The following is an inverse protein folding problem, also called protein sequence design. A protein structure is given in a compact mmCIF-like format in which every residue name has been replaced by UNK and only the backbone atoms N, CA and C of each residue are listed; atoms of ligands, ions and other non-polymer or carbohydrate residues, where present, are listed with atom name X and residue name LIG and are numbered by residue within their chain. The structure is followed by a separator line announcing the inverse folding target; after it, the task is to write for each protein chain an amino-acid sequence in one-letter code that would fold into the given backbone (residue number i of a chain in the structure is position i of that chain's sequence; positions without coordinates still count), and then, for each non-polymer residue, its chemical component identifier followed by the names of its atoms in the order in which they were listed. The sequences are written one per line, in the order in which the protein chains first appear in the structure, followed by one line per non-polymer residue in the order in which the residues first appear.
data_IF_355724762718
#
_entry.id   IF_355724762718
#
_cell.length_a   1.000
_cell.length_b   1.000
_cell.length_c   1.000
_cell.angle_alpha   90.00
_cell.angle_beta   90.00
_cell.angle_gamma   90.00
#
_symmetry.space_group_name_H-M   'P 1'
#
loop_
_entity.id
_entity.type
_entity.pdbx_description
1 polymer ?
#
# COMPACT_ATOMS: atom_id res chain seq x y z
N UNK A 1 -1.08 -22.27 -20.06
CA UNK A 1 -1.28 -21.79 -19.02
C UNK A 1 -0.62 -22.79 -17.52
N UNK A 2 -1.25 -23.89 -17.32
CA UNK A 2 -1.24 -24.83 -16.54
C UNK A 2 0.01 -25.46 -16.74
N UNK A 3 0.68 -26.20 -17.50
CA UNK A 3 2.19 -26.67 -18.13
C UNK A 3 2.98 -25.28 -17.86
N UNK A 4 2.34 -24.21 -18.08
CA UNK A 4 3.82 -23.33 -17.63
C UNK A 4 3.84 -22.86 -16.18
N UNK A 5 2.68 -22.77 -15.68
CA UNK A 5 2.28 -22.69 -13.43
C UNK A 5 3.35 -24.01 -12.98
N UNK A 6 3.36 -24.95 -14.22
CA UNK A 6 3.83 -26.59 -13.63
C UNK A 6 5.91 -26.38 -13.59
N UNK A 7 5.83 -25.64 -14.14
CA UNK A 7 7.52 -25.20 -14.54
C UNK A 7 7.96 -24.48 -13.71
N UNK A 8 7.26 -23.00 -13.37
CA UNK A 8 7.41 -21.92 -12.82
C UNK A 8 7.32 -22.04 -10.95
N UNK A 9 6.11 -22.88 -10.57
CA UNK A 9 5.72 -22.60 -9.34
C UNK A 9 7.26 -23.52 -8.57
N UNK A 10 7.82 -24.65 -8.98
CA UNK A 10 8.68 -25.33 -8.16
C UNK A 10 10.31 -24.40 -7.98
N UNK A 11 10.19 -23.60 -9.06
CA UNK A 11 11.38 -23.05 -8.92
C UNK A 11 11.10 -21.12 -8.42
N UNK A 12 10.23 -21.06 -7.43
CA UNK A 12 9.98 -20.63 -6.13
C UNK A 12 9.88 -20.82 -4.74
N UNK A 13 10.82 -22.25 -4.68
CA UNK A 13 11.20 -22.61 -3.83
C UNK A 13 12.30 -22.25 -3.09
N UNK A 14 12.30 -22.11 -1.85
CA UNK A 14 13.78 -21.12 -0.98
C UNK A 14 15.09 -22.26 -1.25
N UNK A 15 14.96 -23.45 -1.42
CA UNK A 15 16.05 -24.02 -1.62
C UNK A 15 16.69 -24.07 -3.33
N UNK A 16 15.80 -23.77 -3.98
CA UNK A 16 16.71 -23.51 -5.62
C UNK A 16 17.31 -22.42 -5.21
N UNK A 17 18.68 -22.50 -6.30
CA UNK A 17 19.54 -21.75 -6.48
C UNK A 17 19.09 -20.34 -6.64
N UNK A 18 20.13 -18.89 -6.30
CA UNK A 18 20.13 -17.56 -6.19
C UNK A 18 19.94 -17.49 -7.55
N UNK A 19 18.57 -16.52 -7.61
CA UNK A 19 18.47 -15.75 -8.79
C UNK A 19 17.53 -16.78 -9.53
N UNK A 20 16.88 -17.76 -9.45
CA UNK A 20 16.28 -18.33 -10.23
C UNK A 20 14.89 -18.01 -9.55
N UNK A 21 14.48 -17.66 -8.78
CA UNK A 21 13.31 -17.40 -7.92
C UNK A 21 12.48 -15.62 -8.54
N UNK A 22 13.62 -15.08 -8.75
CA UNK A 22 13.02 -13.75 -9.67
C UNK A 22 12.31 -13.79 -11.06
N UNK A 23 13.06 -14.47 -11.44
CA UNK A 23 12.68 -14.82 -12.57
C UNK A 23 11.37 -15.59 -12.86
N UNK A 24 11.51 -16.87 -12.40
CA UNK A 24 10.21 -17.68 -12.02
C UNK A 24 9.11 -16.77 -11.71
N UNK A 25 9.45 -15.70 -10.80
CA UNK A 25 8.20 -14.93 -10.43
C UNK A 25 7.88 -13.64 -11.43
N UNK A 26 8.58 -13.19 -12.37
CA UNK A 26 8.49 -12.34 -13.29
C UNK A 26 7.62 -13.16 -14.28
N UNK A 27 7.98 -14.34 -14.64
CA UNK A 27 7.59 -14.73 -15.81
C UNK A 27 5.95 -15.61 -15.17
N UNK A 28 5.69 -15.71 -13.86
CA UNK A 28 4.62 -15.82 -13.37
C UNK A 28 3.69 -14.74 -13.37
N UNK A 29 4.29 -13.66 -13.50
CA UNK A 29 3.42 -12.48 -13.26
C UNK A 29 3.18 -11.87 -14.55
N UNK A 30 3.99 -12.20 -15.56
CA UNK A 30 3.88 -12.07 -17.16
C UNK A 30 2.94 -12.89 -17.59
N UNK A 31 2.98 -14.24 -17.14
CA UNK A 31 1.65 -15.14 -17.45
C UNK A 31 0.06 -14.66 -17.06
N UNK A 32 0.37 -14.70 -15.55
CA UNK A 32 -1.30 -13.79 -14.87
C UNK A 32 -1.82 -12.66 -15.71
N UNK A 33 -0.74 -11.28 -16.40
CA UNK A 33 -1.01 -10.33 -17.06
C UNK A 33 -1.90 -10.92 -18.29
N UNK A 34 -1.41 -11.60 -19.04
CA UNK A 34 -1.98 -11.89 -20.24
C UNK A 34 -3.18 -12.86 -20.78
N UNK A 35 -3.00 -13.70 -19.26
CA UNK A 35 -4.55 -14.90 -19.21
C UNK A 35 -5.51 -14.19 -18.99
N UNK A 36 -6.76 -14.64 -19.60
CA UNK A 36 -7.98 -13.97 -18.80
C UNK A 36 -8.11 -14.56 -17.80
N UNK A 37 -9.85 -14.40 -16.72
CA UNK A 37 -9.99 -14.97 -15.63
C UNK A 37 -10.57 -16.05 -15.79
N UNK A 38 -10.98 -16.73 -16.98
CA UNK A 38 -11.64 -18.39 -16.62
C UNK A 38 -10.47 -18.99 -17.38
N UNK A 39 -8.81 -18.45 -17.94
CA UNK A 39 -7.36 -19.42 -18.11
C UNK A 39 -7.34 -19.42 -16.85
N UNK A 40 -7.31 -18.31 -15.70
CA UNK A 40 -6.40 -18.36 -14.53
C UNK A 40 -7.22 -19.23 -13.58
N UNK A 41 -8.72 -19.07 -13.06
CA UNK A 41 -9.48 -19.75 -12.32
C UNK A 41 -9.11 -21.40 -12.62
N UNK A 42 -8.73 -21.89 -13.57
CA UNK A 42 -8.29 -23.08 -13.58
C UNK A 42 -6.94 -23.81 -12.80
N UNK A 43 -6.15 -22.49 -12.70
CA UNK A 43 -4.61 -22.53 -12.29
C UNK A 43 -4.73 -21.91 -10.87
N UNK A 44 -5.65 -21.13 -10.26
CA UNK A 44 -5.89 -20.87 -9.00
C UNK A 44 -5.38 -21.34 -7.57
N UNK A 45 -6.02 -23.10 -7.91
CA UNK A 45 -6.22 -23.68 -6.75
C UNK A 45 -4.51 -24.34 -6.74
N UNK A 46 -3.57 -24.26 -8.03
CA UNK A 46 -2.03 -24.73 -7.95
C UNK A 46 -1.02 -23.19 -7.88
N UNK A 47 -1.53 -22.25 -8.46
CA UNK A 47 -0.21 -21.08 -8.45
C UNK A 47 -0.66 -20.37 -6.96
N UNK A 48 -1.55 -20.36 -6.36
CA UNK A 48 -1.87 -19.48 -5.12
C UNK A 48 -1.07 -20.26 -4.41
N UNK A 49 -0.95 -21.54 -3.75
CA UNK A 49 -0.26 -22.04 -2.77
C UNK A 49 1.46 -21.43 -2.67
N UNK A 50 1.68 -21.36 -4.42
CA UNK A 50 2.98 -21.74 -4.35
C UNK A 50 3.59 -20.27 -3.77
N UNK A 51 2.96 -19.07 -4.76
CA UNK A 51 3.12 -17.99 -4.49
C UNK A 51 2.91 -17.39 -3.34
N UNK A 52 2.22 -18.17 -2.26
CA UNK A 52 1.93 -17.45 -1.02
C UNK A 52 2.83 -18.28 -0.49
N UNK A 53 3.64 -19.36 -0.25
CA UNK A 53 4.34 -20.05 0.04
C UNK A 53 5.37 -19.19 0.01
N UNK A 54 5.99 -18.52 -1.14
CA UNK A 54 7.45 -17.81 -1.43
C UNK A 54 7.38 -16.79 -0.35
N UNK A 55 5.95 -16.25 -0.58
CA UNK A 55 5.73 -14.60 0.06
C UNK A 55 5.38 -14.75 1.83
N UNK A 56 5.79 -15.66 1.60
CA UNK A 56 5.86 -15.91 3.50
C UNK A 56 6.71 -16.32 4.17
N UNK A 57 7.86 -16.55 3.06
CA UNK A 57 9.45 -17.19 3.92
C UNK A 57 10.49 -16.74 2.76
N UNK A 58 10.42 -16.25 1.42
CA UNK A 58 11.57 -15.80 0.61
C UNK A 58 11.83 -13.97 0.81
N UNK A 59 13.22 -13.94 0.81
CA UNK A 59 13.86 -12.84 1.19
C UNK A 59 14.01 -11.83 -0.38
N UNK A 60 13.84 -12.47 -1.72
CA UNK A 60 14.42 -11.52 -2.79
C UNK A 60 13.60 -10.26 -2.73
N UNK A 61 13.54 -9.35 -2.91
CA UNK A 61 13.16 -8.13 -3.04
C UNK A 61 12.48 -8.29 -4.30
N UNK A 62 13.21 -8.86 -5.39
CA UNK A 62 12.20 -8.15 -6.95
C UNK A 62 11.57 -9.39 -7.26
N UNK A 63 11.60 -10.28 -6.73
CA UNK A 63 10.79 -11.94 -6.59
C UNK A 63 9.67 -11.56 -5.71
N UNK A 64 9.75 -11.08 -4.90
CA UNK A 64 8.11 -10.35 -3.71
C UNK A 64 7.74 -9.34 -4.26
N UNK A 65 8.19 -8.52 -5.18
CA UNK A 65 7.40 -7.43 -5.51
C UNK A 65 7.02 -8.21 -7.20
N UNK A 66 7.02 -8.78 -7.64
CA UNK A 66 6.83 -9.16 -8.84
C UNK A 66 5.62 -10.56 -8.27
N UNK A 67 5.61 -11.14 -7.55
CA UNK A 67 4.66 -11.98 -6.43
C UNK A 67 3.28 -10.88 -6.27
N UNK A 68 3.74 -9.90 -5.43
CA UNK A 68 3.01 -9.07 -5.20
C UNK A 68 1.99 -8.25 -6.10
N UNK A 69 2.44 -8.28 -7.26
CA UNK A 69 1.63 -7.77 -8.65
C UNK A 69 0.81 -9.02 -9.21
N UNK A 70 1.29 -10.27 -8.89
CA UNK A 70 0.87 -11.90 -9.02
C UNK A 70 -0.28 -11.86 -8.34
N UNK A 71 -0.65 -11.50 -7.44
CA UNK A 71 -1.73 -12.00 -6.28
C UNK A 71 -2.60 -10.38 -6.84
N UNK A 72 -2.42 -9.09 -6.87
CA UNK A 72 -2.93 -8.21 -7.25
C UNK A 72 -3.99 -8.53 -8.27
N UNK A 73 -3.19 -9.12 -9.32
CA UNK A 73 -3.76 -9.54 -10.77
C UNK A 73 -4.69 -10.66 -10.22
N UNK A 74 -4.52 -11.44 -9.47
CA UNK A 74 -5.31 -12.71 -9.31
C UNK A 74 -6.61 -12.36 -8.59
N UNK A 75 -6.31 -11.37 -7.36
CA UNK A 75 -7.76 -10.73 -6.48
C UNK A 75 -8.43 -9.84 -7.53
N UNK A 76 -7.95 -8.85 -8.33
CA UNK A 76 -8.58 -8.26 -9.77
C UNK A 76 -9.48 -9.54 -10.34
N UNK A 77 -8.55 -10.31 -11.71
CA UNK A 77 -9.33 -11.31 -12.17
C UNK A 77 -10.18 -12.45 -11.64
N UNK A 78 -9.84 -13.16 -10.58
CA UNK A 78 -10.23 -14.38 -10.09
C UNK A 78 -10.71 -14.05 -8.38
N UNK A 79 -11.49 -12.89 -7.78
CA UNK A 79 -12.04 -12.82 -6.29
C UNK A 79 -12.33 -13.54 -6.12
N UNK A 80 -13.31 -14.32 -6.28
CA UNK A 80 -14.42 -15.80 -6.35
C UNK A 80 -13.01 -16.44 -5.77
N UNK A 81 -12.73 -17.23 -6.24
CA UNK A 81 -11.79 -18.47 -6.77
C UNK A 81 -10.70 -18.27 -5.40
N UNK A 82 -9.88 -17.30 -5.43
CA UNK A 82 -8.95 -16.76 -4.35
C UNK A 82 -9.59 -16.40 -2.86
N UNK A 83 -10.46 -16.05 -2.78
CA UNK A 83 -10.85 -15.94 -1.50
C UNK A 83 -11.91 -16.58 -1.14
N UNK A 84 -12.50 -17.86 -1.63
CA UNK A 84 -12.96 -18.77 -1.62
C UNK A 84 -11.85 -20.16 -1.08
N UNK A 85 -11.08 -19.98 -1.65
CA UNK A 85 -9.61 -20.61 -1.52
C UNK A 85 -9.64 -21.32 -0.02
N UNK A 86 -9.16 -22.45 0.27
CA UNK A 86 -8.63 -23.27 1.78
C UNK A 86 -7.31 -23.48 1.55
N UNK A 87 -6.91 -24.03 2.27
CA UNK A 87 -5.24 -24.75 2.40
C UNK A 87 -5.25 -26.35 2.70
N UNK A 88 -4.81 -27.24 3.01
CA UNK A 88 -5.06 -28.58 3.45
C UNK A 88 -5.30 -28.84 4.91
N UNK A 89 -5.20 -27.53 5.47
CA UNK A 89 -5.51 -27.27 6.83
C UNK A 89 -6.82 -26.25 7.20
N UNK A 90 -7.90 -26.06 6.25
CA UNK A 90 -9.04 -25.64 6.12
C UNK A 90 -8.85 -24.16 6.28
N UNK A 91 -7.36 -23.47 6.21
CA UNK A 91 -7.07 -22.29 6.59
C UNK A 91 -7.76 -21.42 5.35
N UNK A 92 -8.57 -20.20 5.57
CA UNK A 92 -8.81 -19.40 4.13
C UNK A 92 -8.16 -18.40 3.86
N UNK A 93 -7.71 -18.45 2.36
CA UNK A 93 -6.52 -18.01 1.86
C UNK A 93 -6.65 -16.35 2.48
N UNK A 94 -7.90 -15.88 2.85
CA UNK A 94 -8.13 -14.47 3.52
C UNK A 94 -6.34 -14.28 4.66
N UNK A 95 -7.01 -15.48 5.45
CA UNK A 95 -5.50 -15.72 6.71
C UNK A 95 -4.29 -15.48 6.57
N UNK A 96 -4.22 -16.19 5.09
CA UNK A 96 -2.61 -16.36 4.53
C UNK A 96 -2.46 -14.95 4.03
N UNK A 97 -3.28 -14.47 2.96
CA UNK A 97 -3.02 -13.03 2.39
C UNK A 97 -2.77 -12.30 3.69
N UNK A 98 -3.61 -12.14 4.89
CA UNK A 98 -3.17 -11.06 6.04
C UNK A 98 -1.81 -11.39 6.85
N UNK A 99 -1.41 -12.74 6.47
CA UNK A 99 0.01 -13.25 7.26
C UNK A 99 1.18 -12.80 6.30
N UNK A 100 0.57 -12.69 5.17
CA UNK A 100 1.63 -11.87 3.83
C UNK A 100 1.69 -10.77 4.32
N UNK A 101 0.65 -9.90 4.52
CA UNK A 101 0.39 -8.13 4.51
C UNK A 101 1.37 -8.00 5.65
N UNK A 102 1.09 -8.69 6.98
CA UNK A 102 1.82 -8.21 8.23
C UNK A 102 3.18 -8.65 8.42
N UNK A 103 3.65 -9.49 7.17
CA UNK A 103 5.42 -10.19 7.11
C UNK A 103 5.98 -8.88 6.43
N UNK A 104 5.17 -8.52 5.33
CA UNK A 104 5.87 -7.01 4.20
C UNK A 104 6.20 -6.07 4.90
N UNK A 105 4.73 -5.82 6.24
CA UNK A 105 5.09 -4.78 6.64
C UNK A 105 6.48 -4.69 7.94
N UNK A 106 6.57 -5.83 8.39
CA UNK A 106 7.61 -6.18 8.99
C UNK A 106 9.24 -6.30 8.23
N UNK A 107 9.11 -6.49 6.96
CA UNK A 107 10.56 -6.13 6.10
C UNK A 107 10.93 -4.95 5.97
N UNK A 108 11.94 -4.75 5.29
CA UNK A 108 12.84 -3.65 4.92
C UNK A 108 11.65 -2.56 4.15
N UNK A 109 11.70 -1.62 4.08
CA UNK A 109 11.03 -0.91 3.27
C UNK A 109 10.99 -0.90 1.78
N UNK A 110 12.23 -1.61 1.27
CA UNK A 110 12.57 -1.95 -0.27
C UNK A 110 11.52 -2.62 -0.94
N UNK A 111 10.63 -3.81 0.36
CA UNK A 111 9.80 -4.52 -0.22
C UNK A 111 8.08 -3.48 -0.16
N UNK A 112 8.31 -2.32 0.48
CA UNK A 112 7.10 -1.64 0.51
C UNK A 112 6.76 -0.62 -0.89
N UNK A 113 7.08 -1.44 -2.30
CA UNK A 113 7.05 -0.78 -3.36
C UNK A 113 5.89 -0.45 -3.89
N UNK A 114 5.54 0.13 -4.89
CA UNK A 114 4.33 0.23 -6.01
C UNK A 114 3.38 -1.11 -5.76
N UNK A 115 3.92 -1.83 -6.19
CA UNK A 115 3.30 -3.55 -6.36
C UNK A 115 2.74 -3.67 -4.84
N UNK A 116 3.22 -3.41 -3.62
CA UNK A 116 2.70 -3.35 -2.20
C UNK A 116 1.10 -2.96 -2.13
N UNK A 117 1.58 -1.61 -2.96
CA UNK A 117 0.00 -0.57 -2.46
C UNK A 117 -0.55 -0.90 -3.44
N UNK A 118 -0.81 -1.73 -4.99
CA UNK A 118 -1.28 -2.34 -5.56
C UNK A 118 -2.19 -3.50 -5.03
N UNK A 119 -1.19 -4.34 -4.64
CA UNK A 119 -2.16 -5.46 -4.23
C UNK A 119 -2.78 -5.27 -2.61
N UNK A 120 -2.47 -4.09 -2.18
CA UNK A 120 -3.42 -3.74 -1.03
C UNK A 120 -5.09 -3.23 -1.63
N UNK A 121 -4.74 -2.48 -2.41
CA UNK A 121 -6.12 -1.61 -3.01
C UNK A 121 -6.54 -3.40 -3.88
N UNK A 122 -5.88 -3.69 -4.53
CA UNK A 122 -6.83 -4.92 -4.48
C UNK A 122 -7.81 -5.87 -4.09
N UNK A 123 -6.99 -6.30 -3.28
CA UNK A 123 -7.22 -6.75 -1.65
C UNK A 123 -8.57 -5.88 -1.08
N UNK A 124 -8.50 -4.74 -0.60
CA UNK A 124 -9.56 -4.35 0.29
C UNK A 124 -10.70 -3.92 -1.05
N UNK A 125 -10.51 -3.90 -2.03
CA UNK A 125 -11.83 -3.64 -3.64
C UNK A 125 -12.31 -4.90 -3.27
N UNK A 126 -11.44 -5.83 -3.31
CA UNK A 126 -12.61 -7.65 -3.40
C UNK A 126 -13.20 -8.42 -1.90
N UNK A 127 -12.23 -7.51 -1.37
CA UNK A 127 -12.30 -8.63 -0.05
C UNK A 127 -13.63 -8.01 1.05
N UNK A 128 -13.65 -6.41 0.86
CA UNK A 128 -14.83 -5.72 1.53
C UNK A 128 -15.33 -6.08 2.98
N UNK A 129 -16.15 -6.26 3.27
CA UNK A 129 -16.47 -6.67 4.48
C UNK A 129 -16.04 -7.90 5.22
N UNK A 130 -15.04 -8.85 4.55
CA UNK A 130 -14.60 -10.14 5.35
C UNK A 130 -13.66 -9.35 6.12
N UNK A 131 -12.70 -8.03 5.50
CA UNK A 131 -12.06 -7.69 6.04
C UNK A 131 -12.59 -6.59 7.43
N UNK A 132 -13.55 -6.36 7.71
CA UNK A 132 -14.11 -5.80 8.67
C UNK A 132 -13.64 -6.07 10.27
N UNK A 133 -13.45 -7.59 11.03
CA UNK A 133 -13.21 -7.75 11.56
C UNK A 133 -11.65 -7.10 12.15
N UNK A 134 -10.81 -7.57 11.25
CA UNK A 134 -9.40 -7.01 11.28
C UNK A 134 -8.90 -5.81 10.74
N UNK A 135 -9.50 -5.25 9.84
CA UNK A 135 -9.92 -3.57 9.02
C UNK A 135 -9.13 -2.71 10.19
N UNK A 136 -9.25 -2.62 12.03
CA UNK A 136 -8.95 -1.65 13.25
C UNK A 136 -7.50 -1.81 13.09
N UNK A 137 -7.10 -3.27 13.30
CA UNK A 137 -5.29 -3.85 13.46
C UNK A 137 -4.90 -3.49 12.38
N UNK A 138 -5.15 -3.78 11.30
CA UNK A 138 -4.58 -3.22 9.29
C UNK A 138 -4.44 -1.74 9.46
N UNK A 139 -5.21 -1.38 9.50
CA UNK A 139 -5.13 0.40 9.66
C UNK A 139 -3.80 0.63 10.76
N UNK A 140 -4.07 0.29 12.10
CA UNK A 140 -2.97 0.79 12.64
C UNK A 140 -1.79 0.33 12.07
N UNK A 141 -1.72 -1.30 11.66
CA UNK A 141 -0.15 -1.42 11.52
C UNK A 141 0.14 -0.88 10.11
N UNK A 142 -0.59 -0.38 8.89
CA UNK A 142 -0.06 0.76 7.93
C UNK A 142 0.04 2.20 8.42
N UNK A 143 -0.60 2.64 9.44
CA UNK A 143 -0.33 3.71 10.03
C UNK A 143 1.10 4.16 10.75
N UNK A 144 1.38 2.79 11.13
CA UNK A 144 2.64 2.64 12.33
C UNK A 144 4.02 2.64 11.07
N UNK A 145 3.73 1.54 10.12
CA UNK A 145 4.56 1.78 8.95
C UNK A 145 5.01 2.62 8.55
N UNK A 146 3.44 3.76 8.18
CA UNK A 146 3.83 5.51 7.62
C UNK A 146 4.46 5.91 8.35
N UNK A 147 3.98 5.93 9.56
CA UNK A 147 5.21 7.21 10.59
C UNK A 147 6.26 6.75 10.38
N UNK A 148 6.98 5.33 10.64
CA UNK A 148 8.45 5.38 10.09
C UNK A 148 9.41 5.40 8.74
N UNK A 149 8.12 5.34 8.00
CA UNK A 149 8.84 5.27 6.17
C UNK A 149 9.61 6.07 5.97
N UNK A 150 10.80 5.99 5.83
CA UNK A 150 11.78 7.16 4.97
C UNK A 150 12.14 7.39 3.66
N UNK A 151 11.26 5.91 2.82
CA UNK A 151 12.00 5.74 1.46
C UNK A 151 10.43 6.31 0.89
N UNK A 152 10.35 7.22 -0.19
CA UNK A 152 9.31 7.75 -1.19
C UNK A 152 8.30 6.88 -1.31
N UNK A 153 9.08 5.55 -1.74
CA UNK A 153 8.18 4.70 -2.87
C UNK A 153 7.25 4.01 -1.61
N UNK A 154 8.33 3.87 -0.45
CA UNK A 154 7.24 2.80 0.53
C UNK A 154 6.12 4.00 1.02
N UNK A 155 6.25 5.36 1.35
CA UNK A 155 5.65 6.77 2.17
C UNK A 155 4.18 6.28 0.81
N UNK A 156 4.60 6.41 -0.29
CA UNK A 156 3.64 7.30 -1.54
C UNK A 156 2.75 5.31 -1.78
N UNK A 157 3.71 4.27 -1.38
CA UNK A 157 2.09 2.99 -1.92
C UNK A 157 1.54 2.85 -0.56
N UNK A 158 1.83 3.40 0.95
CA UNK A 158 0.84 3.27 1.97
C UNK A 158 0.11 4.30 2.29
N UNK A 159 0.06 5.48 1.34
CA UNK A 159 -0.31 6.97 1.17
C UNK A 159 -1.57 6.34 0.35
N UNK A 160 -0.83 5.60 -0.68
CA UNK A 160 -2.26 4.88 -1.83
C UNK A 160 -3.27 4.10 -1.21
N UNK A 161 -2.99 3.33 -0.41
CA UNK A 161 -3.88 2.35 0.21
C UNK A 161 -4.62 2.69 1.06
N UNK A 162 -4.19 3.42 1.90
CA UNK A 162 -5.13 4.25 3.36
C UNK A 162 -5.86 5.33 2.46
N UNK A 163 -5.44 5.96 1.15
CA UNK A 163 -6.01 7.11 0.40
C UNK A 163 -7.51 6.11 -0.45
N UNK A 164 -7.29 4.92 -0.79
CA UNK A 164 -8.28 4.00 -1.26
C UNK A 164 -9.46 3.68 -0.01
N UNK A 165 -8.82 3.18 0.80
CA UNK A 165 -9.76 2.96 2.17
C UNK A 165 -10.55 4.21 2.34
N UNK A 166 -9.60 5.86 2.46
CA UNK A 166 -10.31 6.83 2.98
C UNK A 166 -11.66 7.36 2.00
N UNK A 167 -11.43 6.83 0.45
CA UNK A 167 -12.35 7.25 -0.81
C UNK A 167 -13.35 6.88 -0.77
N UNK A 168 -13.53 5.27 0.12
CA UNK A 168 -14.04 4.36 -0.35
C UNK A 168 -15.27 4.23 1.46
N UNK A 169 -14.74 4.34 2.11
CA UNK A 169 -15.25 4.45 3.97
C UNK A 169 -15.01 5.15 4.84
N UNK A 170 -14.61 6.58 4.17
CA UNK A 170 -14.28 7.75 5.33
C UNK A 170 -14.75 7.53 6.53
N UNK A 171 -16.12 7.86 6.85
CA UNK A 171 -16.36 7.87 8.17
C UNK A 171 -15.66 6.35 9.29
N UNK A 172 -15.94 5.41 8.62
CA UNK A 172 -15.51 4.13 9.25
C UNK A 172 -13.85 4.59 9.67
N UNK A 173 -12.94 5.08 8.18
CA UNK A 173 -11.58 4.97 8.75
C UNK A 173 -11.63 6.42 9.58
N UNK A 174 -11.56 7.54 9.40
CA UNK A 174 -11.43 8.58 10.38
C UNK A 174 -11.76 8.12 11.62
N UNK A 175 -12.81 7.75 11.85
CA UNK A 175 -13.74 7.14 13.38
C UNK A 175 -12.37 6.45 13.48
N UNK A 176 -11.76 5.34 13.08
CA UNK A 176 -11.06 4.20 13.65
C UNK A 176 -9.80 4.53 13.89
N UNK A 177 -8.93 5.84 13.05
CA UNK A 177 -8.13 6.22 13.06
C UNK A 177 -8.12 7.47 14.19
N UNK A 178 -8.93 8.09 14.19
CA UNK A 178 -9.18 8.98 15.66
C UNK A 178 -9.53 8.55 17.29
N UNK A 179 -9.85 7.28 16.90
CA UNK A 179 -9.29 6.40 18.17
C UNK A 179 -8.35 5.70 18.32
N UNK A 180 -7.54 5.87 17.24
CA UNK A 180 -6.54 4.58 17.33
C UNK A 180 -5.00 5.92 18.03
N UNK A 181 -3.85 5.15 19.12
CA UNK A 181 -2.94 6.38 19.43
C UNK A 181 -2.00 5.54 19.05
N UNK A 182 -1.06 6.01 18.43
CA UNK A 182 0.49 5.65 18.17
C UNK A 182 1.40 5.18 19.54
N UNK A 183 2.53 5.42 19.05
CA UNK A 183 3.81 5.22 19.74
C UNK A 183 3.94 6.31 19.89
N UNK A 184 4.07 7.04 21.20
CA UNK A 184 4.10 8.61 21.13
C UNK A 184 3.04 8.73 21.99
N UNK A 185 1.67 8.63 21.31
CA UNK A 185 0.70 9.33 21.70
C UNK A 185 -0.11 10.21 21.15
N UNK A 186 0.36 10.51 19.68
CA UNK A 186 -0.25 10.69 18.86
C UNK A 186 -0.96 9.86 18.07
N UNK A 187 -2.64 10.48 17.80
CA UNK A 187 -3.58 9.68 16.43
C UNK A 187 -2.75 9.51 15.75
N UNK A 188 -3.40 8.40 15.15
CA UNK A 188 -3.18 7.68 14.09
C UNK A 188 -3.42 8.69 12.75
N UNK A 189 -4.94 9.17 12.84
CA UNK A 189 -5.12 9.97 11.96
C UNK A 189 -4.81 11.81 12.40
N UNK A 190 -4.22 11.99 12.78
CA UNK A 190 -3.33 13.06 12.86
C UNK A 190 -1.82 13.12 11.62
N UNK A 191 -1.10 11.82 12.46
CA UNK A 191 -0.33 10.97 11.71
C UNK A 191 0.02 10.88 10.23
N UNK A 192 -1.48 10.14 9.93
CA UNK A 192 -1.83 9.87 8.72
C UNK A 192 -1.85 10.98 7.75
N UNK A 193 -3.20 12.33 7.69
CA UNK A 193 -3.42 12.93 7.58
C UNK A 193 -1.70 14.22 7.54
N UNK A 194 -1.05 14.39 8.14
CA UNK A 194 0.00 15.24 8.00
C UNK A 194 1.15 14.70 7.20
N UNK A 195 1.45 13.10 7.30
CA UNK A 195 2.19 12.38 6.27
C UNK A 195 1.50 12.60 4.92
N UNK A 196 0.41 12.50 4.57
CA UNK A 196 -0.33 12.53 3.26
C UNK A 196 -0.58 13.98 2.61
N UNK A 197 -0.25 14.80 3.49
CA UNK A 197 -0.61 16.41 2.60
C UNK A 197 0.83 17.13 2.48
N UNK A 198 2.09 16.44 2.77
CA UNK A 198 3.29 16.18 2.90
C UNK A 198 3.94 15.85 1.64
N UNK A 199 3.36 14.52 1.25
CA UNK A 199 4.08 14.19 -0.04
C UNK A 199 3.03 13.38 -0.98
N UNK A 200 1.56 13.60 -0.53
CA UNK A 200 0.58 13.94 -2.10
C UNK A 200 1.37 14.28 -3.16
N UNK A 201 1.73 15.34 -3.17
CA UNK A 201 2.17 15.96 -4.58
C UNK A 201 3.41 15.15 -5.34
N UNK A 202 3.88 14.39 -4.56
CA UNK A 202 4.76 13.31 -5.27
C UNK A 202 4.64 12.07 -6.36
N UNK A 203 3.00 12.04 -6.06
CA UNK A 203 2.36 11.22 -6.71
C UNK A 203 2.17 11.36 -8.40
N UNK A 204 2.73 10.78 -9.07
CA UNK A 204 2.86 10.96 -10.31
C UNK A 204 1.59 10.34 -11.29
N UNK A 205 1.28 9.11 -10.69
CA UNK A 205 0.24 8.16 -11.71
C UNK A 205 -1.20 8.42 -11.94
N UNK A 206 -1.83 9.18 -12.83
CA UNK A 206 -3.28 9.30 -12.93
C UNK A 206 -4.20 8.80 -12.01
N UNK A 207 -4.31 7.58 -11.74
CA UNK A 207 -4.63 6.97 -11.25
C UNK A 207 -5.01 6.95 -9.68
N UNK A 208 -3.78 6.94 -9.08
CA UNK A 208 -3.27 7.30 -7.52
C UNK A 208 -3.81 8.53 -7.28
N UNK A 209 -3.48 9.62 -8.50
CA UNK A 209 -3.97 11.00 -8.08
C UNK A 209 -5.30 11.21 -8.16
N UNK A 210 -6.30 10.76 -9.15
CA UNK A 210 -8.07 10.66 -9.03
C UNK A 210 -8.23 9.60 -7.57
N UNK A 211 -7.48 8.67 -6.99
CA UNK A 211 -8.04 7.85 -5.77
C UNK A 211 -7.25 9.04 -4.47
N UNK A 212 -6.44 9.90 -4.68
CA UNK A 212 -5.80 10.97 -3.48
C UNK A 212 -7.00 12.28 -3.77
N UNK A 213 -7.53 12.59 -4.62
CA UNK A 213 -8.33 13.56 -4.63
C UNK A 213 -9.60 13.68 -4.31
N UNK A 214 -10.57 12.16 -4.37
CA UNK A 214 -11.24 11.61 -3.85
C UNK A 214 -11.20 11.47 -2.76
N UNK A 215 -10.16 10.81 -1.84
CA UNK A 215 -9.79 10.71 -0.50
C UNK A 215 -10.00 12.16 0.48
N UNK A 216 -9.64 13.25 -0.76
CA UNK A 216 -8.93 14.53 0.15
C UNK A 216 -10.65 14.97 0.05
N UNK A 217 -11.33 14.84 -1.02
CA UNK A 217 -13.23 15.54 -0.55
C UNK A 217 -13.64 14.47 0.11
N UNK A 218 -13.48 13.41 0.48
CA UNK A 218 -13.98 12.92 1.89
C UNK A 218 -13.40 12.82 3.09
N UNK A 219 -12.34 13.17 3.03
CA UNK A 219 -11.47 14.02 4.44
C UNK A 219 -12.31 14.86 4.88
N UNK A 220 -12.22 15.80 3.72
CA UNK A 220 -12.77 17.18 4.40
C UNK A 220 -14.21 16.97 4.52
N UNK A 221 -15.31 16.48 4.24
CA UNK A 221 -16.71 15.71 4.60
C UNK A 221 -16.47 15.51 5.58
N UNK A 222 -15.74 14.85 6.20
CA UNK A 222 -15.63 14.30 7.74
C UNK A 222 -14.50 14.25 8.83
N UNK A 223 -14.29 15.74 8.54
CA UNK A 223 -13.20 16.47 9.69
C UNK A 223 -12.93 16.41 10.61
N UNK A 224 -12.88 16.29 11.50
CA UNK A 224 -12.68 15.97 12.60
C UNK A 224 -12.65 17.16 13.32
N UNK A 225 -12.95 17.49 15.11
CA UNK A 225 -11.93 18.11 15.73
C UNK A 225 -10.58 18.12 16.34
N UNK A 226 -9.84 16.83 15.62
CA UNK A 226 -8.93 16.28 16.29
C UNK A 226 -7.69 17.37 14.91
N UNK A 227 -8.01 17.12 14.03
CA UNK A 227 -7.61 17.68 12.80
C UNK A 227 -7.97 19.67 12.63
N UNK A 228 -8.31 20.12 13.77
CA UNK A 228 -9.15 21.61 13.94
C UNK A 228 -7.81 22.53 13.89
N UNK A 229 -6.97 21.88 14.95
CA UNK A 229 -5.37 22.34 14.90
C UNK A 229 -4.21 21.37 14.39
N UNK A 230 -4.51 20.59 13.27
CA UNK A 230 -3.42 20.81 13.07
C UNK A 230 -2.73 21.47 11.61
N UNK A 231 -1.37 22.13 11.79
CA UNK A 231 -0.65 22.75 11.09
C UNK A 231 0.63 21.82 9.84
N UNK A 232 0.65 22.55 8.96
CA UNK A 232 1.23 21.40 7.95
C UNK A 232 1.89 22.65 6.74
N UNK A 233 3.16 22.13 6.53
CA UNK A 233 3.94 22.70 5.29
C UNK A 233 3.09 23.51 4.53
N UNK A 234 2.83 25.06 4.29
CA UNK A 234 2.67 25.11 2.92
C UNK A 234 3.12 25.59 1.78
N UNK A 235 3.34 26.88 1.06
CA UNK A 235 4.02 27.30 0.10
C UNK A 235 5.79 27.87 0.58
N UNK A 236 6.52 27.55 0.31
CA UNK A 236 7.52 27.75 0.24
C UNK A 236 8.23 29.26 0.43
N UNK A 237 8.67 29.53 2.08
CA UNK A 237 8.82 30.76 2.26
C UNK A 237 9.75 32.04 1.09
N UNK A 238 9.79 33.08 0.49
CA UNK A 238 10.66 33.31 -0.47
C UNK A 238 11.98 33.73 0.51
N UNK A 239 13.17 33.70 0.00
CA UNK A 239 14.73 33.85 0.94
C UNK A 239 14.68 35.34 1.15
N UNK A 240 15.55 35.26 1.78
CA UNK A 240 15.75 36.55 2.19
C UNK A 240 16.52 37.51 0.79
N UNK A 241 16.00 38.47 0.37
CA UNK A 241 16.77 39.55 -0.62
C UNK A 241 18.24 39.72 -0.50
N UNK A 242 18.83 39.15 0.45
CA UNK A 242 20.34 39.63 0.83
C UNK A 242 21.27 38.25 0.94
N UNK A 243 20.77 37.36 0.09
CA UNK A 243 21.19 36.13 0.61
C UNK A 243 21.82 35.21 -1.01
N UNK A 244 23.03 35.12 -1.78
CA UNK A 244 23.38 34.81 -2.44
C UNK A 244 23.05 33.16 -2.52
N UNK A 245 21.62 31.95 -2.94
CA UNK A 245 21.59 31.04 -2.48
C UNK A 245 22.22 30.34 -3.27
N UNK A 246 22.90 29.72 -3.45
CA UNK A 246 23.47 27.84 -3.97
C UNK A 246 22.92 27.24 -3.95
N UNK A 247 22.52 26.01 -5.45
CA UNK A 247 21.62 25.27 -4.93
C UNK A 247 21.98 24.18 -3.93
N UNK A 248 22.72 24.15 -2.87
CA UNK A 248 22.68 23.55 -1.72
C UNK A 248 22.60 24.58 -1.14
N UNK A 249 22.55 25.17 -0.79
CA UNK A 249 21.86 26.61 0.41
C UNK A 249 20.53 26.50 0.69
N UNK A 250 20.00 26.79 -1.16
CA UNK A 250 18.52 27.00 -1.22
C UNK A 250 18.24 25.25 -0.61
N UNK A 251 18.30 24.41 -0.61
CA UNK A 251 17.75 23.03 -0.25
C UNK A 251 18.05 23.50 1.58
N UNK A 252 18.99 23.96 2.52
CA UNK A 252 19.29 24.21 3.57
C UNK A 252 18.43 24.86 4.15
N UNK A 253 17.88 25.87 3.25
CA UNK A 253 17.18 27.02 3.76
C UNK A 253 15.71 27.68 3.55
N UNK A 254 14.73 26.24 2.96
CA UNK A 254 13.68 25.74 2.66
C UNK A 254 12.98 25.90 3.82
N UNK A 255 11.69 27.30 4.44
CA UNK A 255 11.49 27.61 4.94
C UNK A 255 10.01 27.46 5.15
N UNK A 256 8.80 27.02 5.00
CA UNK A 256 7.60 26.85 4.49
C UNK A 256 6.50 27.83 6.09
N UNK A 257 5.46 28.41 4.77
CA UNK A 257 4.50 28.68 5.50
C UNK A 257 3.62 27.59 6.19
N UNK A 258 3.26 27.86 7.81
CA UNK A 258 2.85 27.01 8.51
C UNK A 258 1.38 26.99 8.37
N UNK A 259 0.52 26.46 7.58
CA UNK A 259 -1.13 27.05 7.10
C UNK A 259 -1.77 25.62 8.02
N UNK A 260 -3.11 25.54 8.30
CA UNK A 260 -3.90 24.50 8.40
C UNK A 260 -3.93 23.86 7.98
N UNK A 261 -4.24 22.61 8.15
CA UNK A 261 -4.27 21.13 7.13
C UNK A 261 -5.94 21.21 6.38
N UNK A 262 -6.54 22.09 6.56
CA UNK A 262 -7.82 22.62 6.27
C UNK A 262 -7.92 23.04 4.58
N UNK A 263 -6.86 24.14 5.08
CA UNK A 263 -6.28 25.30 4.05
C UNK A 263 -5.41 24.30 3.15
N UNK A 264 -4.67 23.84 3.43
CA UNK A 264 -3.81 22.87 2.71
C UNK A 264 -4.69 21.84 1.66
N UNK A 265 -5.85 21.04 2.40
CA UNK A 265 -6.60 19.98 1.86
C UNK A 265 -7.36 21.18 0.59
N UNK A 266 -7.61 22.42 0.80
CA UNK A 266 -8.60 23.30 -0.33
C UNK A 266 -7.39 23.32 -1.45
N UNK A 267 -6.40 23.95 -1.06
CA UNK A 267 -5.61 24.00 -2.31
C UNK A 267 -5.03 22.76 -3.43
N UNK A 268 -5.12 21.42 -2.40
CA UNK A 268 -4.99 20.62 -3.21
C UNK A 268 -5.88 20.15 -4.24
N UNK A 269 -7.07 20.40 -3.89
CA UNK A 269 -8.11 20.22 -4.27
C UNK A 269 -9.11 21.17 -5.74
#
# INVERSE_FOLDING_TARGET
LYMSMQAFAPCLSVDVELGVAPSAAAMIRSVFRVADAEMLRDVVSFAFPAVASYMLVGEDVEALQSLMQSLAILCEKCPHDILGWHDEHDTPSLQILLRIIERLLCMDEQVCGQAFGKFLVALFAQAGSMLAPVMPALLHALVAKLAQATMPDCTLTLLYALAYLMAHHAEAVVAQLAATELEGGESALVTFVRRWLADVLYTTTPDMLQEHMTALMQLFQHWTPSLQHLFVDGDVLPAPDHVIMTRSRAKAYQQYEQIPASTKVLKLL
#
